data_IF_780541095870
#
_entry.id   IF_780541095870
#
_cell.length_a   1.000
_cell.length_b   1.000
_cell.length_c   1.000
_cell.angle_alpha   90.00
_cell.angle_beta   90.00
_cell.angle_gamma   90.00
#
_symmetry.space_group_name_H-M   'P 1'
#
loop_
_entity.id
_entity.type
_entity.pdbx_description
1 polymer ?
#
# COMPACT_ATOMS: atom_id res chain seq x y z
N UNK A 1 -3.05 59.37 -23.32
CA UNK A 1 -2.28 57.92 -23.89
C UNK A 1 -2.29 56.78 -22.48
N UNK A 2 -2.84 55.80 -22.38
CA UNK A 2 -3.39 55.20 -21.87
C UNK A 2 -2.41 54.45 -20.72
N UNK A 3 -3.22 54.43 -18.98
CA UNK A 3 -2.85 54.15 -17.97
C UNK A 3 -3.26 52.03 -18.22
N UNK A 4 -1.95 51.50 -18.01
CA UNK A 4 -1.85 50.17 -17.88
C UNK A 4 -2.68 49.45 -16.76
N UNK A 5 -3.78 49.36 -16.43
CA UNK A 5 -3.80 48.13 -15.33
C UNK A 5 -3.19 46.77 -15.47
N UNK A 6 -2.61 46.66 -14.04
CA UNK A 6 -2.23 45.13 -13.83
C UNK A 6 -3.04 44.81 -13.43
N UNK A 7 -4.40 43.74 -14.07
CA UNK A 7 -4.99 42.64 -13.77
C UNK A 7 -4.07 41.75 -12.82
N UNK A 8 -4.23 41.77 -11.64
CA UNK A 8 -4.26 40.54 -11.14
C UNK A 8 -4.99 39.66 -11.11
N UNK A 9 -4.42 38.37 -12.08
CA UNK A 9 -5.21 37.05 -11.96
C UNK A 9 -5.08 36.22 -11.02
N UNK A 10 -6.35 36.41 -10.57
CA UNK A 10 -6.89 35.13 -9.31
C UNK A 10 -6.95 34.63 -10.03
N UNK A 11 -5.86 33.30 -10.17
CA UNK A 11 -6.30 31.85 -10.30
C UNK A 11 -6.80 31.45 -9.42
N UNK A 12 -8.38 30.98 -9.27
CA UNK A 12 -8.52 30.21 -8.87
C UNK A 12 -8.15 28.85 -8.94
N UNK A 13 -7.08 28.61 -8.59
CA UNK A 13 -6.69 26.96 -8.18
C UNK A 13 -7.35 25.93 -7.31
N UNK A 14 -9.24 25.51 -7.89
CA UNK A 14 -9.46 25.05 -7.03
C UNK A 14 -8.67 23.38 -7.37
N UNK A 15 -8.03 22.85 -5.84
CA UNK A 15 -6.79 21.75 -5.73
C UNK A 15 -7.86 20.95 -5.96
N UNK A 16 -7.57 19.94 -7.04
CA UNK A 16 -8.45 18.88 -7.46
C UNK A 16 -7.33 17.68 -7.62
N UNK A 17 -7.44 17.59 -5.90
CA UNK A 17 -6.48 16.34 -5.58
C UNK A 17 -6.80 15.26 -6.39
N UNK A 18 -6.19 14.29 -6.73
CA UNK A 18 -6.76 12.74 -6.76
C UNK A 18 -7.76 12.05 -5.98
N UNK A 19 -8.53 11.23 -6.04
CA UNK A 19 -9.19 10.23 -5.15
C UNK A 19 -8.27 9.32 -5.04
N UNK A 20 -7.74 8.71 -3.82
CA UNK A 20 -6.78 7.45 -3.55
C UNK A 20 -7.24 6.34 -2.52
N UNK A 21 -7.34 5.73 -3.57
CA UNK A 21 -7.90 4.06 -2.94
C UNK A 21 -7.28 3.23 -2.45
N UNK A 22 -7.70 2.74 -1.24
CA UNK A 22 -6.47 2.07 -0.53
C UNK A 22 -6.95 0.31 -0.38
N UNK A 23 -6.53 -0.13 -0.66
CA UNK A 23 -6.83 -1.61 -0.54
C UNK A 23 -5.69 -2.24 0.49
N UNK A 24 -5.83 -2.49 1.34
CA UNK A 24 -4.94 -3.12 2.59
C UNK A 24 -5.36 -4.05 3.00
N UNK A 25 -3.81 -5.32 2.89
CA UNK A 25 -3.91 -6.22 3.45
C UNK A 25 -3.01 -6.89 4.73
N UNK A 26 -3.34 -7.89 5.24
CA UNK A 26 -2.31 -8.13 6.47
C UNK A 26 -2.29 -9.92 5.92
N UNK A 27 -1.88 -10.64 7.05
CA UNK A 27 -1.62 -11.94 7.00
C UNK A 27 -2.28 -12.48 8.50
N UNK A 28 -3.24 -14.02 8.20
CA UNK A 28 -3.27 -15.03 8.97
C UNK A 28 -2.36 -15.45 9.58
N UNK A 29 -2.60 -16.32 10.09
CA UNK A 29 -1.60 -17.25 11.21
C UNK A 29 -0.94 -18.65 10.24
N UNK A 30 0.39 -18.57 10.42
CA UNK A 30 1.16 -19.75 9.63
C UNK A 30 2.57 -20.32 10.26
N UNK A 31 2.60 -21.70 10.12
CA UNK A 31 4.21 -21.46 10.90
C UNK A 31 4.66 -21.70 11.58
N UNK A 32 4.12 -21.17 13.06
CA UNK A 32 4.13 -21.28 14.70
C UNK A 32 3.81 -20.09 14.77
N UNK A 33 3.39 -19.04 14.00
CA UNK A 33 2.78 -17.48 14.14
C UNK A 33 1.30 -18.02 14.19
N UNK A 34 0.93 -18.13 15.54
CA UNK A 34 -0.70 -18.37 15.69
C UNK A 34 -1.35 -17.54 15.83
N UNK A 35 -0.54 -15.89 16.33
CA UNK A 35 -1.26 -14.65 16.56
C UNK A 35 -0.52 -13.88 15.55
N UNK A 36 -1.03 -13.60 14.83
CA UNK A 36 0.02 -12.67 13.38
C UNK A 36 -0.76 -11.28 13.70
N UNK A 37 0.25 -9.77 13.99
CA UNK A 37 -0.23 -8.55 13.92
C UNK A 37 -0.54 -8.47 13.47
N UNK A 38 -0.21 -8.49 12.25
CA UNK A 38 -1.34 -7.78 10.33
C UNK A 38 -2.70 -8.26 10.76
N UNK A 39 -3.45 -9.56 11.22
CA UNK A 39 -4.59 -9.78 11.11
C UNK A 39 -5.25 -8.92 12.49
N UNK A 40 -4.53 -8.11 13.18
CA UNK A 40 -5.23 -7.88 14.04
C UNK A 40 -5.00 -5.97 13.70
N UNK A 41 -4.10 -5.94 12.76
CA UNK A 41 -3.82 -4.15 11.98
C UNK A 41 -5.59 -4.41 11.05
N UNK A 42 -5.54 -5.91 10.31
CA UNK A 42 -6.81 -5.58 9.86
C UNK A 42 -8.06 -5.30 10.13
N UNK A 43 -8.21 -5.46 11.96
CA UNK A 43 -9.55 -5.06 12.79
C UNK A 43 -9.77 -3.81 12.88
N UNK A 44 -8.37 -3.91 13.34
CA UNK A 44 -8.43 -2.21 14.57
C UNK A 44 -7.73 -0.35 13.04
N UNK A 45 -7.65 -1.02 12.06
CA UNK A 45 -7.20 0.55 11.47
C UNK A 45 -8.41 1.08 10.89
N UNK A 46 -9.48 0.10 10.60
CA UNK A 46 -10.39 0.58 10.38
C UNK A 46 -11.68 1.40 11.08
N UNK A 47 -11.45 1.24 12.55
CA UNK A 47 -11.85 1.58 13.80
C UNK A 47 -11.64 2.91 13.96
N UNK A 48 -10.02 3.00 14.01
CA UNK A 48 -9.34 4.27 14.14
C UNK A 48 -9.53 5.44 12.92
N UNK A 49 -9.09 4.75 12.09
CA UNK A 49 -9.73 5.69 10.52
C UNK A 49 -11.28 6.45 10.68
N UNK A 50 -12.09 5.14 11.73
CA UNK A 50 -13.72 5.95 11.32
C UNK A 50 -13.79 6.82 12.73
N UNK A 51 -12.93 6.83 13.26
CA UNK A 51 -12.86 7.90 14.33
C UNK A 51 -12.41 9.02 13.68
N UNK A 52 -11.62 9.39 13.40
CA UNK A 52 -10.78 10.32 11.98
C UNK A 52 -11.33 10.80 10.89
N UNK A 53 -12.32 9.77 10.31
CA UNK A 53 -13.48 10.75 9.89
C UNK A 53 -15.09 11.01 9.99
N UNK A 54 -15.23 10.81 11.30
CA UNK A 54 -16.15 11.11 12.45
C UNK A 54 -15.23 12.20 12.96
N UNK A 55 -14.16 12.28 13.52
CA UNK A 55 -13.51 13.99 13.65
C UNK A 55 -13.12 15.20 12.33
N UNK A 56 -13.80 14.53 10.99
CA UNK A 56 -13.53 15.28 9.82
C UNK A 56 -11.85 15.58 9.96
N UNK A 57 -10.94 14.74 9.98
CA UNK A 57 -9.39 14.82 10.73
C UNK A 57 -8.92 13.62 9.62
N UNK A 58 -9.75 13.11 8.79
CA UNK A 58 -9.10 12.22 7.69
C UNK A 58 -9.69 12.82 6.20
N UNK A 59 -8.59 12.64 5.15
CA UNK A 59 -8.87 13.06 3.87
C UNK A 59 -10.22 12.89 3.17
N UNK A 60 -11.12 13.50 2.82
CA UNK A 60 -12.20 13.23 1.92
C UNK A 60 -11.37 12.81 0.84
N UNK A 61 -10.60 12.83 0.07
CA UNK A 61 -10.37 12.51 -0.90
C UNK A 61 -9.83 10.61 -1.17
N UNK A 62 -9.72 10.04 -0.03
CA UNK A 62 -9.34 8.94 0.44
C UNK A 62 -10.75 7.93 0.86
N UNK A 63 -10.36 6.62 0.06
CA UNK A 63 -11.28 5.93 0.34
C UNK A 63 -10.65 4.52 0.79
N UNK A 64 -10.80 4.04 1.53
CA UNK A 64 -10.59 2.70 2.08
C UNK A 64 -11.31 1.51 1.81
N UNK A 65 -10.83 0.78 0.43
CA UNK A 65 -11.91 -0.01 -0.23
C UNK A 65 -12.14 -1.74 0.50
N UNK A 66 -10.69 -1.94 0.90
CA UNK A 66 -10.92 -3.09 1.68
C UNK A 66 -9.72 -3.39 2.82
N UNK A 67 -10.19 -4.02 3.60
CA UNK A 67 -9.36 -4.74 4.39
C UNK A 67 -8.86 -6.28 4.77
N UNK A 68 -8.18 -6.53 3.95
CA UNK A 68 -8.57 -8.33 4.04
C UNK A 68 -7.46 -8.97 4.73
N UNK A 69 -7.79 -9.99 5.47
CA UNK A 69 -6.97 -11.16 6.03
C UNK A 69 -6.64 -12.01 4.73
N UNK A 70 -5.29 -12.30 4.52
CA UNK A 70 -4.92 -13.50 3.23
C UNK A 70 -4.61 -14.50 4.01
N UNK A 71 -4.97 -15.56 3.74
CA UNK A 71 -4.09 -16.86 3.35
C UNK A 71 -2.86 -17.17 2.97
N UNK A 72 -1.99 -17.61 4.07
CA UNK A 72 -0.81 -17.23 3.94
C UNK A 72 -0.16 -18.84 2.41
N UNK A 73 -0.63 -18.32 1.72
CA UNK A 73 -0.14 -19.94 0.34
C UNK A 73 0.06 -18.64 -0.72
N UNK A 74 0.90 -18.99 -1.69
CA UNK A 74 1.18 -18.59 -3.56
C UNK A 74 -0.05 -18.25 -3.84
N UNK A 75 -0.86 -19.42 -3.82
CA UNK A 75 -2.51 -19.65 -4.53
C UNK A 75 -3.50 -18.59 -4.66
N UNK A 76 -3.68 -18.59 -3.03
CA UNK A 76 -5.49 -17.91 -2.64
C UNK A 76 -4.48 -16.27 -2.38
N UNK A 77 -3.44 -15.98 -2.07
CA UNK A 77 -3.02 -14.62 -2.25
C UNK A 77 -2.90 -13.95 -3.03
N UNK A 78 -2.58 -14.17 -4.22
CA UNK A 78 -2.44 -14.19 -5.65
C UNK A 78 -3.88 -14.06 -6.22
N UNK A 79 -4.69 -14.79 -5.63
CA UNK A 79 -6.39 -15.41 -6.39
C UNK A 79 -6.43 -14.24 -5.67
N UNK A 80 -6.61 -13.78 -4.57
CA UNK A 80 -6.97 -12.83 -3.42
C UNK A 80 -6.84 -10.93 -4.35
N UNK A 81 -5.46 -11.13 -4.76
CA UNK A 81 -5.03 -9.55 -5.07
C UNK A 81 -5.98 -9.35 -7.01
N UNK A 82 -5.77 -10.72 -7.21
CA UNK A 82 -6.78 -10.23 -8.71
C UNK A 82 -8.35 -9.64 -8.73
N UNK A 83 -9.09 -10.55 -7.57
CA UNK A 83 -10.29 -10.23 -6.66
C UNK A 83 -10.28 -9.15 -6.67
N UNK A 84 -9.47 -8.22 -5.68
CA UNK A 84 -9.57 -6.46 -5.42
C UNK A 84 -9.42 -5.78 -6.56
N UNK A 85 -8.22 -6.41 -7.52
CA UNK A 85 -7.69 -5.20 -8.62
C UNK A 85 -9.36 -5.12 -9.59
N UNK A 86 -9.92 -6.56 -9.73
CA UNK A 86 -11.06 -6.60 -10.64
C UNK A 86 -12.25 -5.81 -10.00
N UNK A 87 -12.67 -6.23 -8.33
CA UNK A 87 -13.75 -5.43 -8.04
C UNK A 87 -13.97 -3.65 -7.92
N UNK A 88 -12.78 -3.15 -7.34
CA UNK A 88 -11.66 -1.80 -7.58
C UNK A 88 -12.55 -1.05 -9.18
N UNK A 89 -12.05 -1.93 -10.18
CA UNK A 89 -12.37 -1.50 -11.74
C UNK A 89 -13.89 -1.05 -12.11
N UNK A 90 -14.74 -2.68 -11.34
CA UNK A 90 -16.28 -2.30 -11.73
C UNK A 90 -16.76 -1.25 -10.92
N UNK A 91 -15.99 -0.95 -9.55
CA UNK A 91 -16.63 -0.02 -8.32
C UNK A 91 -16.52 1.61 -9.12
N UNK A 92 -15.53 1.36 -10.24
CA UNK A 92 -15.12 2.92 -10.49
C UNK A 92 -16.22 2.69 -11.76
N UNK A 93 -16.45 1.80 -12.50
CA UNK A 93 -17.35 2.07 -13.72
C UNK A 93 -18.39 2.24 -13.40
N UNK A 94 -18.88 1.47 -11.76
CA UNK A 94 -20.73 1.82 -11.61
C UNK A 94 -20.57 3.50 -11.45
N UNK A 95 -19.99 3.43 -10.77
CA UNK A 95 -19.82 5.24 -9.94
C UNK A 95 -19.98 6.61 -11.36
N UNK A 96 -19.35 6.05 -12.07
CA UNK A 96 -18.77 7.08 -13.65
C UNK A 96 -20.23 6.79 -14.52
N UNK A 97 -20.72 5.75 -14.74
CA UNK A 97 -22.12 5.81 -15.01
C UNK A 97 -23.45 6.63 -14.51
N UNK A 98 -23.18 6.42 -13.58
CA UNK A 98 -24.58 7.37 -12.86
C UNK A 98 -24.92 9.19 -12.69
N UNK A 99 -23.20 9.32 -12.89
CA UNK A 99 -22.93 11.09 -12.44
C UNK A 99 -23.19 11.59 -14.26
N UNK A 100 -23.77 11.73 -14.86
CA UNK A 100 -24.28 12.73 -16.03
C UNK A 100 -24.61 14.24 -15.74
N UNK A 101 -23.58 14.88 -15.45
CA UNK A 101 -23.32 16.67 -15.25
C UNK A 101 -21.96 16.91 -14.90
N UNK A 102 -21.30 17.42 -16.04
CA UNK A 102 -20.47 18.29 -15.89
C UNK A 102 -19.09 18.40 -14.81
N UNK A 103 -18.74 17.41 -14.33
CA UNK A 103 -17.03 17.29 -13.79
C UNK A 103 -16.52 16.86 -14.63
N UNK A 104 -15.36 17.65 -14.31
CA UNK A 104 -14.11 17.07 -14.96
C UNK A 104 -13.64 15.88 -13.92
N UNK A 105 -13.39 14.58 -14.52
CA UNK A 105 -13.21 13.68 -13.71
C UNK A 105 -11.64 13.57 -12.96
N UNK A 106 -12.10 13.16 -12.20
CA UNK A 106 -11.14 13.26 -10.94
C UNK A 106 -10.50 12.01 -11.40
N UNK A 107 -9.23 12.40 -11.23
CA UNK A 107 -8.22 11.46 -11.68
C UNK A 107 -7.97 10.11 -10.42
N UNK A 108 -8.25 9.05 -10.35
CA UNK A 108 -8.17 7.90 -9.79
C UNK A 108 -6.84 7.08 -9.18
N UNK A 109 -6.51 7.54 -8.31
CA UNK A 109 -5.05 6.07 -7.81
C UNK A 109 -5.25 4.92 -7.19
N UNK A 110 -5.05 4.04 -6.94
CA UNK A 110 -5.01 2.91 -6.30
C UNK A 110 -3.88 2.94 -5.49
N UNK A 111 -4.06 2.24 -4.28
CA UNK A 111 -2.70 1.57 -3.81
C UNK A 111 -2.86 -0.12 -2.99
N UNK A 112 -2.27 -0.18 -3.02
CA UNK A 112 -2.06 -2.17 -2.43
C UNK A 112 -1.12 -2.11 -1.42
N UNK A 113 -1.95 -2.01 -0.44
CA UNK A 113 -0.72 -1.57 0.64
C UNK A 113 -0.60 -3.32 1.57
N UNK A 114 0.43 -3.93 1.67
CA UNK A 114 0.24 -4.86 2.25
C UNK A 114 0.92 -4.99 3.63
N UNK A 115 0.74 -5.15 4.77
CA UNK A 115 1.52 -5.87 5.80
C UNK A 115 1.64 -7.28 6.07
N UNK A 116 2.76 -7.34 6.58
CA UNK A 116 3.61 -8.87 6.95
C UNK A 116 4.03 -8.58 8.43
N UNK A 117 4.52 -9.87 8.72
CA UNK A 117 4.88 -9.79 9.91
C UNK A 117 6.19 -9.94 9.49
N UNK A 118 7.51 -9.26 10.28
CA UNK A 118 8.64 -9.43 10.08
C UNK A 118 9.72 -9.71 11.29
N UNK A 119 11.06 -9.60 11.02
CA UNK A 119 12.02 -9.84 11.95
C UNK A 119 11.54 -8.82 13.48
N UNK A 120 12.80 -9.13 14.83
CA UNK A 120 11.98 -8.32 15.71
C UNK A 120 12.88 -6.77 15.23
N UNK A 121 12.21 -6.11 16.45
CA UNK A 121 13.25 -4.37 16.36
C UNK A 121 12.43 -3.49 15.58
N UNK A 122 12.22 -3.70 14.38
CA UNK A 122 11.65 -2.56 13.64
C UNK A 122 10.55 -2.80 12.64
N UNK A 123 9.74 -1.50 12.40
CA UNK A 123 8.72 -1.59 10.92
C UNK A 123 10.15 -1.45 10.00
N UNK A 124 9.73 -2.40 8.92
CA UNK A 124 10.48 -2.15 7.66
C UNK A 124 9.29 -1.48 6.01
N UNK A 125 9.66 -0.68 5.51
CA UNK A 125 8.94 -0.46 4.53
C UNK A 125 9.95 -1.00 3.60
N UNK A 126 9.06 -1.77 2.95
CA UNK A 126 10.10 -2.52 1.85
C UNK A 126 9.94 -1.60 0.29
N UNK A 127 11.24 -1.34 -0.16
CA UNK A 127 11.33 -0.67 -1.77
C UNK A 127 11.38 -1.90 -3.10
N UNK A 128 11.96 -2.95 -2.91
CA UNK A 128 12.08 -4.15 -3.91
C UNK A 128 11.43 -5.39 -3.57
N UNK A 129 10.69 -5.56 -4.44
CA UNK A 129 10.46 -6.94 -4.79
C UNK A 129 11.20 -8.08 -5.95
N UNK A 130 11.71 -9.02 -5.52
CA UNK A 130 12.52 -9.95 -6.11
C UNK A 130 11.52 -11.06 -6.44
N UNK A 131 11.66 -11.10 -8.04
CA UNK A 131 11.52 -12.28 -9.16
C UNK A 131 11.28 -14.17 -8.30
N UNK A 132 11.65 -14.37 -6.91
CA UNK A 132 12.09 -15.50 -6.37
C UNK A 132 11.24 -16.03 -5.49
N UNK A 133 10.55 -17.27 -5.41
CA UNK A 133 10.11 -18.16 -4.88
C UNK A 133 10.88 -18.90 -4.55
N UNK A 134 11.27 -18.57 -2.77
CA UNK A 134 12.06 -19.64 -2.27
C UNK A 134 11.78 -19.43 -0.80
N UNK A 135 10.81 -20.93 -0.45
CA UNK A 135 10.44 -20.63 0.54
C UNK A 135 10.73 -21.62 1.45
N UNK A 136 11.43 -21.24 2.64
CA UNK A 136 11.77 -22.24 3.60
C UNK A 136 11.33 -23.26 4.51
N UNK A 137 9.78 -22.80 4.58
CA UNK A 137 9.18 -23.91 5.05
C UNK A 137 7.86 -24.08 4.24
N UNK A 138 6.97 -24.64 4.06
CA UNK A 138 6.18 -24.90 3.35
C UNK A 138 4.95 -23.80 3.37
N UNK A 139 3.93 -23.42 2.64
CA UNK A 139 2.95 -22.41 2.72
C UNK A 139 1.62 -23.44 3.57
N UNK A 140 0.31 -22.69 3.60
CA UNK A 140 -0.34 -23.17 4.24
C UNK A 140 -1.20 -23.95 3.64
N UNK A 141 -0.92 -24.43 1.97
CA UNK A 141 -1.95 -25.50 0.87
C UNK A 141 -0.76 -26.03 0.75
N UNK A 142 0.89 -26.24 1.87
CA UNK A 142 1.90 -27.31 1.34
C UNK A 142 2.56 -27.13 0.24
N UNK A 143 2.51 -25.76 -0.54
CA UNK A 143 3.75 -25.65 -1.90
C UNK A 143 5.25 -25.08 -1.17
N UNK A 144 6.37 -25.69 -1.41
CA UNK A 144 7.53 -25.15 -1.13
C UNK A 144 8.46 -25.09 -1.72
N UNK A 145 8.32 -23.88 -2.82
CA UNK A 145 9.00 -23.89 -4.23
C UNK A 145 10.61 -23.59 -3.54
N UNK A 146 11.35 -23.71 -4.29
CA UNK A 146 13.05 -23.83 -4.04
C UNK A 146 13.34 -23.00 -5.52
N UNK A 147 13.70 -21.88 -5.21
CA UNK A 147 14.34 -20.87 -5.75
C UNK A 147 13.90 -20.48 -7.24
N UNK A 148 12.62 -20.62 -7.90
CA UNK A 148 11.49 -20.45 -8.63
C UNK A 148 11.43 -19.35 -9.19
N UNK A 149 11.40 -19.01 -10.43
CA UNK A 149 10.76 -17.36 -10.52
C UNK A 149 9.29 -17.47 -10.47
N UNK A 150 8.80 -15.99 -9.84
CA UNK A 150 7.28 -15.66 -9.64
C UNK A 150 6.72 -15.82 -11.04
N UNK A 151 7.28 -14.75 -11.77
CA UNK A 151 6.91 -14.53 -13.25
C UNK A 151 8.20 -15.24 -14.32
N UNK A 152 7.75 -16.18 -15.04
CA UNK A 152 8.69 -16.69 -15.60
C UNK A 152 8.54 -15.57 -16.77
N UNK A 153 8.28 -14.88 -17.24
CA UNK A 153 8.35 -14.13 -17.84
C UNK A 153 9.56 -12.89 -17.93
N UNK A 154 9.87 -12.77 -16.74
CA UNK A 154 10.54 -11.60 -16.46
C UNK A 154 12.03 -12.02 -15.66
N UNK A 155 12.27 -13.35 -16.92
CA UNK A 155 13.37 -14.04 -16.74
C UNK A 155 14.10 -14.48 -15.01
N UNK A 156 15.04 -14.49 -14.60
CA UNK A 156 15.91 -15.30 -13.74
C UNK A 156 14.89 -15.28 -12.30
N UNK A 157 15.40 -15.25 -11.36
CA UNK A 157 15.35 -15.29 -9.81
C UNK A 157 15.57 -13.80 -9.53
N UNK A 158 16.69 -13.46 -10.00
CA UNK A 158 17.39 -12.26 -9.49
C UNK A 158 16.83 -10.79 -10.16
N UNK A 159 15.41 -10.77 -10.83
CA UNK A 159 14.81 -9.74 -11.95
C UNK A 159 14.39 -9.23 -10.22
N UNK A 160 14.51 -7.64 -10.12
CA UNK A 160 13.71 -6.75 -9.53
C UNK A 160 12.71 -5.99 -9.77
N UNK A 161 11.57 -6.32 -8.90
CA UNK A 161 10.78 -4.78 -9.10
C UNK A 161 11.00 -3.74 -7.85
N UNK A 162 11.14 -2.50 -9.06
CA UNK A 162 11.70 -1.43 -7.44
C UNK A 162 9.72 -0.98 -7.06
N UNK A 163 9.70 -0.06 -6.15
CA UNK A 163 8.45 0.46 -5.62
C UNK A 163 8.70 1.48 -6.34
N UNK A 164 7.85 2.43 -6.38
CA UNK A 164 7.28 3.44 -7.67
C UNK A 164 7.08 4.22 -6.59
N UNK A 165 6.65 4.23 -5.29
CA UNK A 165 6.74 4.72 -3.97
C UNK A 165 8.20 5.42 -3.17
N UNK A 166 8.52 6.60 -2.53
CA UNK A 166 9.54 7.16 -2.33
C UNK A 166 9.40 6.57 -1.08
N UNK A 167 10.09 5.56 -0.96
CA UNK A 167 10.35 4.73 0.15
C UNK A 167 11.39 5.58 1.13
N UNK A 168 12.15 5.94 0.97
CA UNK A 168 13.43 6.32 1.88
C UNK A 168 12.36 7.96 2.30
N UNK A 169 11.75 8.46 1.71
CA UNK A 169 10.85 9.98 1.77
C UNK A 169 9.73 9.39 3.02
N UNK A 170 9.25 7.99 2.42
CA UNK A 170 8.42 7.78 3.43
C UNK A 170 8.93 7.56 5.03
N UNK A 171 9.75 6.85 4.60
CA UNK A 171 10.78 6.17 5.97
C UNK A 171 11.12 7.55 6.64
N UNK A 172 11.83 8.67 6.02
CA UNK A 172 11.79 9.75 7.38
C UNK A 172 10.95 10.12 7.59
N UNK A 173 10.01 10.44 7.04
CA UNK A 173 8.50 10.79 7.40
C UNK A 173 8.21 10.21 8.41
N UNK A 174 7.94 9.02 8.51
CA UNK A 174 7.53 8.06 9.92
C UNK A 174 8.39 7.93 10.92
N UNK A 175 9.91 7.82 10.90
CA UNK A 175 10.71 8.32 11.70
C UNK A 175 10.80 9.42 12.33
N UNK A 176 10.49 10.79 11.84
CA UNK A 176 10.31 12.17 12.19
C UNK A 176 8.76 11.96 12.96
N UNK A 177 7.88 11.25 12.93
CA UNK A 177 6.69 10.91 13.66
C UNK A 177 6.90 9.81 15.21
N UNK A 178 8.10 9.65 14.98
CA UNK A 178 8.67 9.11 16.48
C UNK A 178 8.46 7.38 16.72
N UNK A 179 8.12 7.01 14.55
CA UNK A 179 8.55 5.33 14.73
C UNK A 179 9.75 4.49 15.02
N UNK A 180 9.53 3.61 15.58
CA UNK A 180 10.91 2.53 14.96
C UNK A 180 10.25 1.78 14.26
N UNK A 181 11.50 2.51 12.48
CA UNK A 181 11.17 2.61 10.69
C UNK A 181 12.32 2.68 10.34
N UNK A 182 12.50 1.54 9.46
CA UNK A 182 13.34 1.91 8.46
C UNK A 182 13.05 1.25 7.02
N UNK A 183 13.70 1.89 6.27
CA UNK A 183 13.66 1.45 4.78
C UNK A 183 14.72 0.17 4.34
N UNK A 184 13.95 -1.10 3.66
CA UNK A 184 14.59 -1.83 3.70
C UNK A 184 14.42 -2.77 1.88
N UNK A 185 15.18 -3.54 1.55
CA UNK A 185 15.16 -4.05 -0.48
C UNK A 185 15.51 -5.20 0.43
N UNK A 186 15.07 -5.91 1.25
CA UNK A 186 14.88 -7.40 1.61
C UNK A 186 13.54 -7.99 2.05
N UNK A 187 12.56 -8.11 1.26
CA UNK A 187 11.45 -8.99 1.79
C UNK A 187 11.24 -10.15 2.12
N UNK A 188 12.31 -10.28 1.97
CA UNK A 188 12.58 -12.06 1.85
C UNK A 188 12.40 -12.77 0.58
N UNK A 189 12.03 -13.77 0.83
CA UNK A 189 11.73 -15.03 -0.64
C UNK A 189 10.08 -15.94 -0.26
N UNK A 190 9.75 -15.74 0.85
CA UNK A 190 8.55 -16.27 0.82
C UNK A 190 7.14 -15.55 0.76
N UNK A 191 5.70 -15.75 1.45
CA UNK A 191 4.57 -15.63 0.63
C UNK A 191 4.61 -14.03 0.95
N UNK A 192 5.17 -13.03 1.55
CA UNK A 192 5.18 -11.59 1.43
C UNK A 192 5.84 -11.23 0.17
N UNK A 193 7.05 -11.77 -0.33
CA UNK A 193 7.53 -11.49 -1.44
C UNK A 193 6.99 -11.61 -2.73
N UNK A 194 6.31 -13.08 -2.41
CA UNK A 194 5.41 -13.60 -3.38
C UNK A 194 4.19 -12.11 -3.74
N UNK A 195 3.53 -11.99 -2.84
CA UNK A 195 2.56 -11.09 -3.13
C UNK A 195 3.01 -9.71 -3.10
N UNK A 196 4.03 -9.64 -3.13
CA UNK A 196 4.82 -7.93 -3.21
C UNK A 196 5.30 -8.21 -4.66
N UNK A 197 6.54 -8.64 -5.26
CA UNK A 197 6.13 -8.76 -6.79
C UNK A 197 5.33 -8.71 -7.61
N UNK A 198 4.30 -9.64 -7.27
CA UNK A 198 3.15 -9.77 -8.19
C UNK A 198 2.41 -8.35 -8.21
N UNK A 199 2.10 -7.59 -7.40
CA UNK A 199 1.53 -6.46 -6.67
C UNK A 199 2.47 -5.44 -7.64
N UNK A 200 3.69 -5.47 -7.58
CA UNK A 200 4.86 -4.46 -8.37
C UNK A 200 4.11 -4.62 -9.99
N UNK A 201 4.49 -5.96 -10.19
CA UNK A 201 4.50 -6.19 -11.44
C UNK A 201 2.73 -6.01 -12.27
N UNK A 202 2.40 -5.95 -11.14
CA UNK A 202 0.20 -5.93 -11.65
C UNK A 202 0.41 -4.20 -12.03
N UNK A 203 1.29 -3.57 -11.14
CA UNK A 203 1.12 -1.97 -11.01
C UNK A 203 2.24 -1.30 -11.88
N UNK A 204 2.95 -2.30 -12.98
CA UNK A 204 3.84 -1.84 -14.32
C UNK A 204 3.57 -0.83 -14.84
N UNK A 205 2.74 -1.38 -15.75
CA UNK A 205 1.71 -0.41 -16.80
C UNK A 205 1.16 -0.05 -16.65
N UNK A 206 0.57 0.90 -15.30
CA UNK A 206 -0.62 1.69 -15.18
C UNK A 206 -0.09 2.76 -14.11
N UNK A 207 0.13 3.98 -14.12
CA UNK A 207 0.75 4.85 -13.60
C UNK A 207 0.09 4.88 -12.44
N UNK A 208 -1.22 5.10 -12.19
CA UNK A 208 -2.00 5.23 -11.50
C UNK A 208 -2.23 3.93 -10.28
N UNK A 209 -1.67 2.96 -10.31
CA UNK A 209 -1.39 1.96 -9.16
C UNK A 209 -0.43 1.47 -9.06
N UNK A 210 -0.47 1.43 -7.42
CA UNK A 210 1.17 1.45 -7.18
C UNK A 210 0.83 0.17 -5.86
N UNK A 211 1.94 -0.52 -5.31
CA UNK A 211 1.76 -1.43 -4.35
C UNK A 211 3.23 -1.05 -3.37
N UNK A 212 2.71 -1.22 -2.14
CA UNK A 212 3.94 -1.28 -1.14
C UNK A 212 3.61 -2.23 -0.31
N UNK A 213 4.71 -2.73 0.20
CA UNK A 213 4.92 -3.79 1.08
C UNK A 213 5.64 -2.89 2.79
N UNK A 214 4.69 -3.74 3.91
CA UNK A 214 5.35 -3.07 5.52
C UNK A 214 5.53 -4.65 5.81
N UNK A 215 6.80 -4.52 6.88
CA UNK A 215 7.16 -5.74 7.74
C UNK A 215 7.26 -5.13 8.80
N UNK A 216 5.84 -5.38 9.56
CA UNK A 216 6.17 -5.05 11.38
C UNK A 216 6.48 -6.45 11.83
N UNK A 217 7.25 -6.12 12.90
CA UNK A 217 7.83 -6.76 14.06
C UNK A 217 6.64 -7.23 15.12
N UNK A 218 6.85 -8.29 15.92
CA UNK A 218 6.09 -9.00 16.96
C UNK A 218 5.31 -8.18 17.87
N UNK A 219 4.53 -8.12 18.23
CA UNK A 219 3.91 -7.48 19.66
C UNK A 219 4.81 -6.83 20.79
N UNK A 220 5.57 -8.19 21.07
CA UNK A 220 6.70 -7.70 22.10
C UNK A 220 7.51 -6.97 21.81
N UNK A 221 8.04 -6.33 20.86
CA UNK A 221 8.84 -5.61 20.58
C UNK A 221 8.11 -4.00 19.89
N UNK A 222 6.67 -4.23 19.46
CA UNK A 222 6.45 -3.01 19.02
C UNK A 222 4.65 -2.91 19.06
N UNK A 223 4.09 -2.15 20.42
CA UNK A 223 2.79 -3.08 20.54
C UNK A 223 1.30 -2.38 19.88
N UNK A 224 0.47 -3.40 19.92
CA UNK A 224 -0.47 -3.72 18.61
C UNK A 224 -1.00 -2.02 18.10
N UNK A 225 -1.15 -1.23 19.45
CA UNK A 225 -1.28 0.17 19.36
C UNK A 225 -0.88 1.24 18.57
N UNK A 226 0.60 1.10 18.45
CA UNK A 226 1.66 1.77 17.94
C UNK A 226 1.84 1.33 16.25
N UNK A 227 1.47 -0.15 16.29
CA UNK A 227 1.81 -0.35 14.83
C UNK A 227 0.31 -0.15 14.32
N UNK A 228 -1.48 0.22 14.71
CA UNK A 228 -2.15 0.93 14.23
C UNK A 228 -2.19 1.87 13.57
N UNK A 229 -1.73 2.63 14.84
CA UNK A 229 -1.40 3.92 14.30
C UNK A 229 -0.67 4.44 13.35
N UNK A 230 0.69 3.40 13.59
CA UNK A 230 1.80 3.56 11.88
C UNK A 230 0.77 3.45 10.63
N UNK A 231 0.19 2.19 10.79
CA UNK A 231 -0.60 2.16 9.60
C UNK A 231 -1.48 3.15 9.07
N UNK A 232 -2.25 3.97 10.11
CA UNK A 232 -2.74 4.79 9.66
C UNK A 232 -2.25 5.99 9.51
N UNK A 233 -0.93 6.38 10.24
CA UNK A 233 -0.39 7.32 9.69
C UNK A 233 0.21 7.70 8.09
N UNK A 234 0.89 6.25 8.17
CA UNK A 234 1.84 5.56 6.67
C UNK A 234 0.38 6.13 5.66
N UNK A 235 -0.57 5.58 5.49
CA UNK A 235 -1.77 5.77 4.78
C UNK A 235 -2.03 7.22 4.38
N UNK A 236 -1.65 8.34 5.30
CA UNK A 236 -1.53 10.06 5.08
C UNK A 236 -0.89 9.81 4.77
N UNK A 237 0.67 9.32 4.80
CA UNK A 237 1.89 9.81 4.51
C UNK A 237 1.82 9.57 2.64
N UNK A 238 1.14 8.72 2.27
CA UNK A 238 1.29 7.91 1.03
C UNK A 238 0.07 9.26 0.73
N UNK A 239 -0.90 9.17 1.10
CA UNK A 239 -1.88 10.37 0.54
C UNK A 239 -1.60 11.75 0.41
N UNK A 240 -0.57 12.29 1.16
CA UNK A 240 0.51 13.49 0.50
C UNK A 240 1.21 13.43 -0.43
N UNK A 241 2.28 12.77 -0.15
CA UNK A 241 2.67 12.15 -1.60
C UNK A 241 2.40 12.42 -2.70
N UNK A 242 1.42 11.24 -2.86
CA UNK A 242 0.42 11.11 -4.21
C UNK A 242 -0.19 11.89 -4.73
N UNK A 243 -1.52 13.29 -3.49
CA UNK A 243 -1.77 14.07 -3.89
C UNK A 243 -0.99 15.56 -3.64
N UNK A 244 0.12 15.84 -3.88
CA UNK A 244 1.23 16.49 -3.62
C UNK A 244 2.43 16.24 -4.22
N UNK A 245 2.71 15.85 -5.26
CA UNK A 245 3.60 15.63 -6.43
C UNK A 245 4.94 16.37 -5.67
N UNK A 246 4.67 17.72 -6.12
CA UNK A 246 5.46 18.69 -6.21
C UNK A 246 6.28 18.97 -4.56
N UNK A 247 5.52 18.73 -3.64
CA UNK A 247 5.91 18.81 -2.53
C UNK A 247 6.89 17.74 -1.49
N UNK A 248 6.88 16.45 -2.38
CA UNK A 248 7.35 15.43 -1.89
C UNK A 248 9.26 15.10 -2.26
N UNK A 249 9.50 15.93 -2.85
CA UNK A 249 10.83 16.00 -3.08
C UNK A 249 11.97 16.94 -2.29
N UNK A 250 11.22 18.11 -1.32
CA UNK A 250 11.87 18.14 -0.27
C UNK A 250 12.24 17.51 1.01
#
# INVERSE_FOLDING_TARGET
>A
MASAENKEETETSISKHPVIIFNVTGFGKFGGVEDNPTSHLMTNLPKIIEVDVKKETFPKNVTMESYSVLHVSGENSLKKLVDIRTKSAETIKSNTKNEKEDKQEKEIIKVYLHFGVGNRHYIKIEGIGYNCANFRIPDELGWEPKDQPIVSSNGDTKHENHCRLPVDILTKRMSQKGYKVESSVDPGRYVCNWIYYNSLELCKNNNNEYALFVHVPPFEDINEETQTKFARDLILEIYDILANPKKSIK
#
